data_IF_000190232681
#
_entry.id   IF_000190232681
#
_cell.length_a   1.000
_cell.length_b   1.000
_cell.length_c   1.000
_cell.angle_alpha   90.00
_cell.angle_beta   90.00
_cell.angle_gamma   90.00
#
_symmetry.space_group_name_H-M   'P 1'
#
loop_
_entity.id
_entity.type
_entity.pdbx_description
1 polymer ?
#
# COMPACT_ATOMS: atom_id res chain seq x y z
N UNK A 1 -12.60 8.71 5.70
CA UNK A 1 -11.04 9.13 6.55
C UNK A 1 -10.33 10.20 6.39
N UNK A 2 -9.65 10.93 7.24
CA UNK A 2 -8.53 12.23 6.77
C UNK A 2 -7.33 11.60 7.08
N UNK A 3 -6.64 12.49 6.74
CA UNK A 3 -4.85 11.90 6.52
C UNK A 3 -4.73 11.76 7.89
N UNK A 4 -4.97 12.04 9.54
CA UNK A 4 -4.55 11.62 10.53
C UNK A 4 -4.69 10.32 10.21
N UNK A 5 -5.92 9.51 9.88
CA UNK A 5 -6.20 8.18 10.05
C UNK A 5 -5.19 7.48 9.14
N UNK A 6 -5.12 7.68 7.77
CA UNK A 6 -4.20 7.15 6.90
C UNK A 6 -2.82 7.28 7.04
N UNK A 7 -2.18 8.47 7.55
CA UNK A 7 -0.93 8.23 7.77
C UNK A 7 -0.37 7.63 9.12
N UNK A 8 -1.09 7.05 10.03
CA UNK A 8 -1.24 5.78 11.12
C UNK A 8 -0.97 4.52 10.74
N UNK A 9 -1.92 4.54 9.49
CA UNK A 9 -2.24 2.89 8.93
C UNK A 9 -0.97 2.91 8.16
N UNK A 10 -0.61 3.91 7.05
CA UNK A 10 0.66 3.76 6.60
C UNK A 10 1.81 3.82 6.84
N UNK A 11 1.79 3.87 8.31
CA UNK A 11 3.39 4.15 8.96
C UNK A 11 4.05 5.05 8.67
N UNK A 12 3.40 6.55 8.90
CA UNK A 12 3.95 7.96 8.23
C UNK A 12 3.48 8.79 9.08
N UNK A 13 4.56 9.72 9.61
CA UNK A 13 3.73 11.03 9.95
C UNK A 13 2.87 11.56 9.14
N UNK A 14 2.15 12.59 10.16
CA UNK A 14 0.71 13.22 9.48
C UNK A 14 1.37 14.58 8.74
N UNK A 15 2.69 15.17 8.91
CA UNK A 15 3.42 16.11 7.84
C UNK A 15 3.55 15.53 6.55
N UNK A 16 4.15 14.09 6.67
CA UNK A 16 4.59 13.72 5.58
C UNK A 16 3.36 12.74 4.55
N UNK A 17 2.37 12.66 5.43
CA UNK A 17 0.76 12.39 4.33
C UNK A 17 0.70 13.35 3.60
N UNK A 18 0.25 14.95 4.44
CA UNK A 18 -0.26 15.89 4.49
C UNK A 18 0.84 16.58 2.75
N UNK A 19 1.62 16.12 2.74
CA UNK A 19 3.01 16.74 2.24
C UNK A 19 2.81 15.96 0.56
N UNK A 20 2.62 14.56 0.96
CA UNK A 20 2.40 13.61 -0.08
C UNK A 20 0.90 13.46 -0.88
N UNK A 21 -0.35 14.27 -0.67
CA UNK A 21 -1.41 14.43 -0.66
C UNK A 21 -1.43 15.25 -1.48
N UNK A 22 -0.64 16.51 -1.33
CA UNK A 22 -0.15 17.84 -2.14
C UNK A 22 0.35 17.38 -3.42
N UNK A 23 1.09 16.57 -3.19
CA UNK A 23 2.11 16.29 -4.21
C UNK A 23 1.64 15.50 -5.49
N UNK A 24 0.39 14.61 -4.75
CA UNK A 24 -0.01 13.80 -5.39
C UNK A 24 -1.36 14.43 -6.30
N UNK A 25 -1.72 15.63 -5.85
CA UNK A 25 -2.63 15.99 -6.32
C UNK A 25 -2.35 17.10 -7.91
N UNK A 26 -0.82 17.90 -7.44
CA UNK A 26 -0.40 17.79 -8.65
C UNK A 26 0.11 17.43 -9.54
N UNK A 27 0.75 16.05 -9.24
CA UNK A 27 1.03 15.54 -10.29
C UNK A 27 -0.25 14.71 -10.82
N UNK A 28 -1.01 14.77 -10.67
CA UNK A 28 -2.52 14.41 -11.68
C UNK A 28 -3.09 15.71 -12.05
N UNK A 29 -2.72 16.80 -12.10
CA UNK A 29 -3.47 17.93 -12.07
C UNK A 29 -4.81 17.99 -11.48
N UNK A 30 -5.10 17.71 -10.55
CA UNK A 30 -6.08 17.38 -9.80
C UNK A 30 -7.51 16.97 -11.39
N UNK A 31 -7.24 16.04 -11.99
CA UNK A 31 -8.14 15.23 -12.29
C UNK A 31 -8.67 13.76 -11.96
N UNK A 32 -9.05 13.89 -11.07
CA UNK A 32 -9.30 12.62 -10.39
C UNK A 32 -10.45 11.80 -10.52
N UNK A 33 -11.40 12.56 -11.66
CA UNK A 33 -12.13 11.42 -12.43
C UNK A 33 -11.98 10.92 -13.28
N UNK A 34 -12.25 9.34 -13.23
CA UNK A 34 -12.06 8.06 -13.65
C UNK A 34 -13.32 7.70 -14.43
N UNK A 35 -13.45 7.65 -15.83
CA UNK A 35 -14.83 7.62 -16.46
C UNK A 35 -14.36 5.87 -16.29
N UNK A 36 -15.81 5.33 -16.48
CA UNK A 36 -16.06 3.97 -16.49
C UNK A 36 -15.34 3.28 -17.70
N UNK A 37 -15.19 4.23 -18.82
CA UNK A 37 -14.39 3.53 -19.60
C UNK A 37 -12.91 3.44 -19.55
N UNK A 38 -12.35 4.67 -18.92
CA UNK A 38 -10.78 4.52 -18.73
C UNK A 38 -10.65 3.48 -17.97
N UNK A 39 -11.69 2.93 -16.56
CA UNK A 39 -10.99 2.25 -15.81
C UNK A 39 -11.14 0.76 -16.50
N UNK A 40 -11.64 0.56 -17.14
CA UNK A 40 -12.09 -0.29 -18.20
C UNK A 40 -10.73 -0.86 -18.97
N UNK A 41 -10.43 0.35 -19.43
CA UNK A 41 -9.09 -0.13 -20.23
C UNK A 41 -7.96 -0.32 -19.46
N UNK A 42 -7.87 0.46 -18.26
CA UNK A 42 -6.73 0.24 -17.23
C UNK A 42 -7.00 -1.33 -16.55
N UNK A 43 -8.06 -1.84 -16.66
CA UNK A 43 -8.72 -2.96 -15.82
C UNK A 43 -7.70 -4.27 -17.23
N UNK A 44 -8.26 -4.14 -18.48
CA UNK A 44 -7.55 -4.90 -20.03
C UNK A 44 -6.46 -4.92 -19.64
N UNK A 45 -5.84 -3.84 -19.74
CA UNK A 45 -4.07 -4.05 -19.76
C UNK A 45 -3.34 -4.91 -18.60
N UNK A 46 -4.41 -4.17 -17.35
CA UNK A 46 -3.68 -5.57 -15.81
C UNK A 46 -3.81 -6.52 -16.29
N UNK A 47 -4.93 -7.12 -16.93
CA UNK A 47 -4.83 -8.61 -17.40
C UNK A 47 -4.08 -8.86 -18.24
N UNK A 48 -3.90 -8.40 -19.25
CA UNK A 48 -2.60 -8.91 -20.29
C UNK A 48 -1.41 -8.83 -19.93
N UNK A 49 -1.36 -7.75 -18.72
CA UNK A 49 -0.01 -8.22 -17.80
C UNK A 49 0.30 -9.21 -17.44
N UNK A 50 -0.85 -9.81 -16.17
CA UNK A 50 -0.91 -10.47 -15.75
C UNK A 50 -0.62 -11.98 -16.33
N UNK A 51 -1.74 -12.28 -17.53
CA UNK A 51 -1.41 -13.62 -18.50
C UNK A 51 0.07 -13.55 -19.38
N UNK A 52 0.38 -12.31 -19.44
CA UNK A 52 1.84 -12.37 -20.23
C UNK A 52 2.89 -12.61 -19.46
N UNK A 53 2.84 -12.31 -17.91
CA UNK A 53 3.85 -12.60 -17.03
C UNK A 53 3.72 -14.25 -16.10
N UNK A 54 2.44 -15.20 -16.34
CA UNK A 54 2.05 -16.15 -16.24
C UNK A 54 2.55 -17.28 -17.61
N UNK A 55 3.11 -16.92 -18.74
CA UNK A 55 3.48 -17.31 -19.98
C UNK A 55 5.04 -17.30 -19.85
N UNK A 56 5.68 -16.56 -19.00
CA UNK A 56 7.28 -17.24 -19.26
C UNK A 56 7.51 -18.45 -18.87
N UNK A 57 7.59 -19.68 -19.61
CA UNK A 57 7.81 -21.03 -19.67
C UNK A 57 8.93 -21.19 -18.42
N UNK A 58 8.41 -21.78 -18.06
CA UNK A 58 10.03 -22.45 -16.69
C UNK A 58 10.23 -23.20 -17.32
N UNK A 59 10.66 -23.34 -18.49
CA UNK A 59 11.24 -24.62 -19.93
C UNK A 59 13.24 -23.97 -20.64
N UNK A 60 13.66 -23.35 -19.14
CA UNK A 60 15.05 -23.40 -19.38
C UNK A 60 16.00 -24.18 -18.39
N UNK A 61 15.23 -25.38 -17.66
CA UNK A 61 16.10 -25.97 -16.71
C UNK A 61 15.99 -27.25 -17.66
N UNK A 62 17.18 -28.03 -18.10
CA UNK A 62 17.62 -29.11 -18.77
C UNK A 62 16.63 -30.65 -18.03
N UNK A 63 16.24 -31.85 -19.02
CA UNK A 63 16.13 -32.86 -17.88
C UNK A 63 16.81 -34.07 -17.34
N UNK A 64 16.91 -33.19 -16.23
CA UNK A 64 18.00 -34.36 -15.80
C UNK A 64 17.65 -34.12 -13.55
N UNK A 65 17.24 -35.15 -13.33
CA UNK A 65 16.95 -35.29 -11.94
C UNK A 65 15.87 -34.41 -11.09
N UNK A 66 14.61 -35.47 -11.44
CA UNK A 66 13.66 -35.46 -9.94
C UNK A 66 14.23 -34.70 -8.76
N UNK A 67 13.79 -34.03 -8.35
CA UNK A 67 13.71 -33.50 -7.15
C UNK A 67 12.11 -32.56 -6.59
N UNK A 68 11.71 -32.93 -5.85
CA UNK A 68 10.02 -32.32 -5.54
C UNK A 68 10.52 -30.85 -5.05
N UNK A 69 9.92 -29.53 -5.38
CA UNK A 69 9.58 -28.33 -4.82
C UNK A 69 8.24 -28.11 -5.38
N UNK A 70 7.51 -27.49 -4.12
CA UNK A 70 5.96 -26.96 -4.43
C UNK A 70 6.34 -25.51 -5.22
N UNK A 71 5.22 -25.68 -5.73
CA UNK A 71 5.31 -24.54 -6.82
C UNK A 71 5.29 -22.70 -5.99
N UNK A 72 6.15 -22.05 -6.90
CA UNK A 72 6.07 -20.92 -6.31
C UNK A 72 4.24 -20.06 -6.50
N UNK A 73 3.88 -20.12 -5.47
CA UNK A 73 2.55 -19.53 -5.28
C UNK A 73 3.12 -17.94 -4.68
N UNK A 74 2.90 -16.66 -5.76
CA UNK A 74 2.99 -15.01 -5.24
C UNK A 74 1.81 -15.37 -4.16
N UNK A 75 1.57 -15.46 -2.74
CA UNK A 75 0.93 -15.67 -1.38
C UNK A 75 1.16 -14.26 -1.32
N UNK A 76 0.18 -13.11 -2.10
CA UNK A 76 0.48 -11.86 -1.45
C UNK A 76 -0.85 -12.06 -0.08
N UNK A 77 0.31 -12.41 1.14
CA UNK A 77 -0.22 -12.39 2.36
C UNK A 77 -1.04 -10.77 2.62
N UNK A 78 -2.25 -10.94 2.79
CA UNK A 78 -2.83 -9.79 3.30
C UNK A 78 -3.39 -10.47 4.62
N UNK A 79 -2.17 -10.90 5.12
CA UNK A 79 -2.30 -11.19 6.64
C UNK A 79 -3.43 -9.63 7.56
N UNK A 80 -4.51 -9.61 7.60
CA UNK A 80 -5.51 -9.55 8.75
C UNK A 80 -4.93 -9.79 9.80
N UNK A 81 -4.05 -9.23 10.49
CA UNK A 81 -4.12 -9.14 12.08
C UNK A 81 -4.32 -8.25 12.67
N UNK A 82 -5.94 -8.59 12.88
CA UNK A 82 -6.56 -7.85 14.36
C UNK A 82 -6.67 -8.70 15.70
N UNK A 83 -5.14 -8.03 15.98
CA UNK A 83 -4.78 -8.35 17.30
C UNK A 83 -5.21 -7.69 18.71
N UNK A 84 -5.80 -7.70 19.13
CA UNK A 84 -6.44 -7.10 20.33
C UNK A 84 -4.93 -6.81 21.24
N UNK A 85 -4.91 -5.60 22.40
CA UNK A 85 -4.60 -5.77 23.63
C UNK A 85 -3.64 -4.72 23.96
N UNK A 86 -3.73 -3.82 24.91
CA UNK A 86 -3.63 -3.59 26.06
C UNK A 86 -1.84 -2.18 25.70
N UNK A 87 -1.57 -1.46 26.40
CA UNK A 87 -1.80 -1.02 27.83
C UNK A 87 -1.32 0.50 28.14
N UNK A 88 -1.81 1.67 28.92
CA UNK A 88 -0.63 2.51 29.31
C UNK A 88 0.36 3.43 29.31
N UNK A 89 0.58 4.47 29.53
CA UNK A 89 1.54 4.96 29.93
C UNK A 89 1.27 6.30 29.56
N UNK A 90 1.09 7.57 30.10
CA UNK A 90 0.98 8.67 30.16
C UNK A 90 1.93 9.10 31.12
N UNK A 91 2.70 9.95 31.40
CA UNK A 91 3.35 10.68 31.37
C UNK A 91 3.84 11.49 31.15
N UNK A 92 3.17 12.66 31.23
CA UNK A 92 3.53 14.17 30.50
C UNK A 92 2.69 15.20 31.61
N UNK A 93 4.55 15.63 32.23
CA UNK A 93 4.43 17.22 33.19
C UNK A 93 3.77 18.52 32.25
N UNK A 94 3.01 18.98 32.53
CA UNK A 94 2.48 20.30 32.36
C UNK A 94 2.83 21.67 32.75
N UNK A 95 4.40 21.69 31.51
CA UNK A 95 5.17 23.58 31.91
C UNK A 95 4.72 24.23 30.16
N UNK A 96 3.48 24.90 30.82
CA UNK A 96 3.36 25.90 29.81
C UNK A 96 2.69 26.70 30.06
N UNK A 97 3.20 27.77 31.09
CA UNK A 97 2.84 29.47 32.26
C UNK A 97 3.74 30.74 30.99
N UNK A 98 2.19 31.14 30.16
CA UNK A 98 2.46 32.17 29.92
C UNK A 98 1.53 32.73 29.08
N UNK A 99 0.49 33.72 29.90
CA UNK A 99 -0.68 34.81 29.66
C UNK A 99 -0.70 35.76 30.27
N UNK A 100 0.30 36.78 29.90
CA UNK A 100 0.15 38.10 30.50
C UNK A 100 0.45 39.53 29.49
N UNK A 101 -0.52 40.39 29.16
CA UNK A 101 -0.34 41.75 28.52
C UNK A 101 1.06 42.27 28.83
#
# INVERSE_FOLDING_TARGET
YNNAYFAKVGGISLPEMNYLEVDFLFGVGFDLNVSPETFGHYCAILQSEMLCLELEPESLLPPTAVAAAPGSRMHCCLSEDDGTSATTSSSNSTQQQQLAA
#
